data_IF_589148586985
#
_entry.id   IF_589148586985
#
_cell.length_a   1.000
_cell.length_b   1.000
_cell.length_c   1.000
_cell.angle_alpha   90.00
_cell.angle_beta   90.00
_cell.angle_gamma   90.00
#
_symmetry.space_group_name_H-M   'P 1'
#
loop_
_entity.id
_entity.type
_entity.pdbx_description
1 polymer ?
#
# COMPACT_ATOMS: atom_id res chain seq x y z
N UNK A 1 1.94 43.74 0.77
CA UNK A 1 1.04 42.52 -0.32
C UNK A 1 2.27 41.37 0.07
N UNK A 2 1.37 39.95 0.10
CA UNK A 2 1.70 38.91 0.58
C UNK A 2 2.20 38.54 -0.61
N UNK A 3 3.79 37.98 -0.11
CA UNK A 3 4.94 37.02 -1.24
C UNK A 3 4.39 36.31 -2.30
N UNK A 4 2.90 35.12 -1.64
CA UNK A 4 2.57 33.94 -1.89
C UNK A 4 1.57 35.09 -3.12
N UNK A 5 1.40 35.69 -2.55
CA UNK A 5 0.30 36.77 -3.68
C UNK A 5 0.67 37.13 -4.22
N UNK A 6 2.13 38.12 -4.47
CA UNK A 6 2.98 38.63 -6.15
C UNK A 6 3.13 37.46 -6.43
N UNK A 7 3.34 36.23 -6.07
CA UNK A 7 3.87 35.40 -6.79
C UNK A 7 2.67 34.91 -7.90
N UNK A 8 1.81 34.11 -7.29
CA UNK A 8 0.63 34.06 -7.37
C UNK A 8 0.27 34.64 -8.76
N UNK A 9 -0.14 36.37 -8.64
CA UNK A 9 -0.67 36.81 -9.58
C UNK A 9 0.40 36.96 -10.84
N UNK A 10 1.40 37.03 -10.79
CA UNK A 10 2.69 37.47 -11.45
C UNK A 10 3.24 36.62 -12.71
N UNK A 11 3.06 35.10 -11.86
CA UNK A 11 3.62 33.91 -12.72
C UNK A 11 2.35 32.49 -12.81
N UNK A 12 1.88 32.28 -11.79
CA UNK A 12 0.68 31.62 -11.94
C UNK A 12 -0.70 31.78 -12.49
N UNK A 13 -1.16 32.84 -12.08
CA UNK A 13 -2.84 33.17 -12.50
C UNK A 13 -2.56 33.47 -13.90
N UNK A 14 -1.55 34.24 -14.87
CA UNK A 14 -1.48 34.06 -15.98
C UNK A 14 -1.81 33.16 -16.95
N UNK A 15 -0.70 32.18 -16.56
CA UNK A 15 -0.39 30.81 -17.01
C UNK A 15 -1.97 29.90 -16.71
N UNK A 16 -3.04 30.04 -15.47
CA UNK A 16 -3.77 29.25 -15.04
C UNK A 16 -5.03 30.07 -16.23
N UNK A 17 -4.84 30.93 -16.59
CA UNK A 17 -5.85 31.53 -17.36
C UNK A 17 -5.70 31.25 -18.89
N UNK A 18 -4.94 30.50 -19.65
CA UNK A 18 -4.89 29.93 -20.49
C UNK A 18 -5.48 28.28 -20.31
N UNK A 19 -6.79 28.30 -20.72
CA UNK A 19 -7.46 27.23 -21.06
C UNK A 19 -7.07 26.00 -21.24
N UNK A 20 -5.85 26.34 -21.88
CA UNK A 20 -5.04 24.70 -22.55
C UNK A 20 -3.98 24.08 -21.73
N UNK A 21 -3.22 24.87 -20.83
CA UNK A 21 -3.01 24.84 -19.87
C UNK A 21 -3.40 24.35 -18.13
N UNK A 22 -4.36 25.40 -18.21
CA UNK A 22 -5.58 24.75 -16.69
C UNK A 22 -5.88 23.39 -17.30
N UNK A 23 -7.22 23.12 -18.01
CA UNK A 23 -7.55 21.85 -18.84
C UNK A 23 -6.77 20.61 -18.34
N UNK A 24 -5.12 20.64 -19.12
CA UNK A 24 -4.05 19.74 -18.94
C UNK A 24 -3.87 19.58 -17.76
N UNK A 25 -3.80 20.46 -16.52
CA UNK A 25 -3.48 20.43 -15.34
C UNK A 25 -4.66 19.49 -14.77
N UNK A 26 -5.65 20.23 -15.00
CA UNK A 26 -7.38 19.93 -14.37
C UNK A 26 -7.22 18.30 -14.74
N UNK A 27 -6.63 17.54 -16.19
CA UNK A 27 -6.75 16.52 -16.77
C UNK A 27 -6.09 15.61 -15.86
N UNK A 28 -4.48 16.45 -15.58
CA UNK A 28 -3.72 14.88 -14.70
C UNK A 28 -4.63 14.64 -13.52
N UNK A 29 -4.63 15.81 -12.92
CA UNK A 29 -5.22 15.88 -11.56
C UNK A 29 -6.39 14.88 -11.26
N UNK A 30 -7.15 15.03 -12.49
CA UNK A 30 -8.67 13.88 -12.01
C UNK A 30 -8.13 12.53 -12.47
N UNK A 31 -7.11 11.88 -13.86
CA UNK A 31 -6.44 10.89 -13.91
C UNK A 31 -5.89 10.35 -12.60
N UNK A 32 -5.08 11.04 -11.67
CA UNK A 32 -4.64 10.87 -10.50
C UNK A 32 -5.70 9.72 -10.03
N UNK A 33 -6.78 10.94 -9.29
CA UNK A 33 -8.01 10.91 -8.74
C UNK A 33 -8.66 9.61 -8.87
N UNK A 34 -8.94 9.30 -10.35
CA UNK A 34 -9.36 7.95 -10.86
C UNK A 34 -8.74 7.07 -10.81
N UNK A 35 -7.07 6.94 -10.69
CA UNK A 35 -6.53 5.80 -10.41
C UNK A 35 -6.02 5.46 -9.36
N UNK A 36 -6.31 6.55 -8.08
CA UNK A 36 -6.19 5.76 -6.62
C UNK A 36 -8.40 5.34 -6.40
N UNK A 37 -8.87 5.70 -7.02
CA UNK A 37 -10.40 5.07 -7.26
C UNK A 37 -10.09 3.94 -7.65
N UNK A 38 -10.28 3.79 -8.78
CA UNK A 38 -9.90 1.78 -9.17
C UNK A 38 -8.84 1.55 -8.10
N UNK A 39 -8.04 1.64 -7.73
CA UNK A 39 -7.37 0.96 -6.78
C UNK A 39 -7.72 0.39 -5.76
N UNK A 40 -8.62 1.46 -5.10
CA UNK A 40 -8.96 1.81 -3.55
C UNK A 40 -10.28 0.65 -3.92
N UNK A 41 -11.20 0.60 -5.21
CA UNK A 41 -12.05 -0.49 -5.43
C UNK A 41 -11.21 -1.74 -5.82
N UNK A 42 -10.48 -1.92 -6.23
CA UNK A 42 -9.79 -3.27 -6.15
C UNK A 42 -9.41 -3.94 -5.17
N UNK A 43 -9.16 -2.76 -3.94
CA UNK A 43 -8.56 -3.32 -2.91
C UNK A 43 -9.62 -3.56 -1.34
N UNK A 44 -8.83 -5.17 -0.70
CA UNK A 44 -9.76 -5.37 -0.04
C UNK A 44 -8.67 -4.88 1.27
N UNK A 45 -7.69 -3.89 1.36
CA UNK A 45 -7.24 -3.07 2.64
C UNK A 45 -7.82 -2.59 3.41
N UNK A 46 -9.16 -2.17 2.78
CA UNK A 46 -9.92 -1.13 4.23
C UNK A 46 -9.11 0.17 4.57
N UNK A 47 -9.01 0.30 5.77
CA UNK A 47 -8.16 1.32 6.28
C UNK A 47 -6.85 1.26 6.42
N UNK A 48 -6.11 0.07 6.22
CA UNK A 48 -5.29 -0.20 5.70
C UNK A 48 -4.79 0.57 4.35
N UNK A 49 -5.44 0.80 3.32
CA UNK A 49 -4.93 1.03 1.95
C UNK A 49 -4.09 2.23 1.86
N UNK A 50 -3.30 2.02 1.46
CA UNK A 50 -1.95 2.93 0.70
C UNK A 50 -2.35 3.49 -0.83
N UNK A 51 -2.46 4.52 -0.80
CA UNK A 51 -2.91 5.44 -2.20
C UNK A 51 -1.18 5.33 -2.97
N UNK A 52 -1.30 4.71 -4.54
CA UNK A 52 -0.40 5.12 -5.16
C UNK A 52 -0.17 6.55 -5.72
N UNK A 53 0.58 7.15 -5.57
CA UNK A 53 0.68 8.89 -5.74
C UNK A 53 1.83 8.77 -6.85
N UNK A 54 1.52 9.36 -7.55
CA UNK A 54 2.73 9.63 -8.75
C UNK A 54 3.11 11.06 -8.52
N UNK A 55 4.37 11.00 -8.10
CA UNK A 55 5.38 11.79 -7.37
C UNK A 55 5.80 12.50 -8.98
N UNK A 56 6.07 12.24 -10.24
CA UNK A 56 6.64 12.83 -11.22
C UNK A 56 5.30 13.86 -12.10
N UNK A 57 4.28 13.32 -12.39
CA UNK A 57 2.98 14.51 -12.82
C UNK A 57 2.89 15.51 -11.62
N UNK A 58 2.35 15.17 -10.56
CA UNK A 58 2.54 16.80 -9.34
C UNK A 58 3.80 17.23 -9.54
N UNK A 59 4.86 16.95 -9.68
CA UNK A 59 6.27 17.53 -9.80
C UNK A 59 6.19 18.29 -11.34
N UNK A 60 5.39 17.67 -12.34
CA UNK A 60 5.63 18.46 -13.89
C UNK A 60 4.47 19.76 -13.79
N UNK A 61 3.92 19.42 -12.42
CA UNK A 61 2.51 20.87 -12.38
C UNK A 61 3.86 21.97 -12.71
N UNK A 62 4.94 22.23 -12.01
CA UNK A 62 5.85 22.94 -11.70
C UNK A 62 6.96 23.72 -13.34
N UNK A 63 6.34 22.46 -14.01
CA UNK A 63 7.29 22.79 -15.12
C UNK A 63 6.55 23.19 -16.45
N UNK A 64 4.88 22.68 -16.26
CA UNK A 64 3.91 23.34 -16.84
C UNK A 64 3.45 24.26 -16.66
N UNK A 65 3.99 25.00 -15.54
CA UNK A 65 3.53 26.31 -15.25
C UNK A 65 4.66 26.87 -15.27
N UNK A 66 5.83 26.87 -15.62
CA UNK A 66 7.56 27.17 -15.89
C UNK A 66 7.79 28.14 -14.50
N UNK A 67 7.83 27.32 -13.09
CA UNK A 67 7.86 27.55 -11.93
C UNK A 67 9.12 27.04 -11.20
N UNK A 68 10.01 28.02 -10.64
CA UNK A 68 10.61 27.59 -10.14
C UNK A 68 10.56 26.96 -8.81
N UNK A 69 10.74 25.75 -8.09
CA UNK A 69 10.36 25.46 -6.90
C UNK A 69 11.29 26.33 -6.08
N UNK A 70 12.00 26.53 -6.08
CA UNK A 70 12.64 27.15 -5.04
C UNK A 70 12.14 28.53 -4.25
N UNK A 71 11.74 29.44 -5.82
CA UNK A 71 11.10 30.56 -6.27
C UNK A 71 9.49 30.60 -5.24
N UNK A 72 8.93 29.45 -5.17
CA UNK A 72 7.10 29.20 -4.54
C UNK A 72 8.03 28.92 -3.12
N UNK A 73 9.07 28.09 -2.34
CA UNK A 73 9.67 27.72 -1.35
C UNK A 73 9.80 28.85 -0.39
N UNK A 74 10.30 29.99 -1.22
CA UNK A 74 10.96 31.60 -0.50
C UNK A 74 9.94 32.19 -0.23
N UNK A 75 8.87 32.26 -0.94
CA UNK A 75 7.15 33.22 -1.20
C UNK A 75 6.69 32.54 0.16
N UNK A 76 6.74 31.22 0.43
CA UNK A 76 5.79 30.79 1.73
C UNK A 76 6.27 31.10 2.85
N UNK A 77 7.81 31.05 2.72
CA UNK A 77 8.57 31.08 3.94
C UNK A 77 8.50 32.66 4.46
N UNK A 78 8.27 33.46 3.07
CA UNK A 78 8.41 35.18 3.49
C UNK A 78 6.76 35.08 4.20
N UNK A 79 6.25 35.10 3.68
CA UNK A 79 4.45 34.96 4.32
C UNK A 79 4.25 34.00 5.86
N UNK A 80 4.97 32.34 5.44
CA UNK A 80 4.41 32.08 6.93
C UNK A 80 4.93 31.91 8.14
N UNK A 81 6.25 32.40 7.84
CA UNK A 81 7.19 32.41 8.63
C UNK A 81 8.33 31.57 8.84
N UNK A 82 9.53 31.38 9.93
CA UNK A 82 10.71 30.51 9.72
C UNK A 82 10.48 29.30 10.73
N UNK A 83 9.62 28.87 11.40
CA UNK A 83 8.68 27.77 12.17
C UNK A 83 7.70 27.06 11.32
N UNK A 84 8.69 26.44 9.92
CA UNK A 84 7.91 25.80 9.09
C UNK A 84 8.13 24.55 9.34
N UNK A 85 7.37 23.15 9.64
CA UNK A 85 7.77 21.65 9.30
C UNK A 85 8.57 21.62 8.06
N UNK A 86 9.28 20.14 7.87
CA UNK A 86 9.74 19.40 6.40
C UNK A 86 8.34 19.50 5.12
N UNK A 87 6.88 19.20 6.11
CA UNK A 87 5.89 18.84 4.82
C UNK A 87 5.77 20.57 4.22
N UNK A 88 5.92 21.61 4.93
CA UNK A 88 5.41 23.00 4.10
C UNK A 88 6.62 23.35 3.35
N UNK A 89 7.57 23.05 3.14
CA UNK A 89 8.53 23.08 2.42
C UNK A 89 9.09 22.16 1.24
N UNK A 90 7.48 21.12 1.63
CA UNK A 90 7.75 20.19 0.14
C UNK A 90 6.99 20.31 -0.85
N UNK A 91 7.56 20.59 -2.35
CA UNK A 91 7.18 21.10 -3.23
C UNK A 91 5.42 20.64 -4.02
N UNK A 92 5.44 19.35 -3.35
CA UNK A 92 4.44 18.59 -3.84
C UNK A 92 3.55 18.86 -3.12
N UNK A 93 2.77 19.80 -1.74
CA UNK A 93 2.00 20.58 -1.17
C UNK A 93 2.17 21.47 -1.41
N UNK A 94 2.46 22.49 -1.92
CA UNK A 94 2.73 23.98 -2.03
C UNK A 94 2.38 23.84 -3.74
N UNK A 95 2.45 23.34 -4.15
CA UNK A 95 1.49 23.39 -5.96
C UNK A 95 0.16 23.06 -5.43
N UNK A 96 -0.20 22.01 -4.86
CA UNK A 96 -1.46 21.75 -4.51
C UNK A 96 -2.03 22.97 -3.88
N UNK A 97 -1.60 23.56 -3.21
CA UNK A 97 -2.53 24.33 -2.20
C UNK A 97 -2.54 25.61 -3.10
N UNK A 98 -1.67 25.78 -3.87
CA UNK A 98 -1.97 27.16 -4.83
C UNK A 98 -2.34 26.90 -6.00
N UNK A 99 -3.00 25.36 -6.38
CA UNK A 99 -4.27 24.78 -7.28
C UNK A 99 -5.34 25.41 -6.54
N UNK A 100 -5.25 24.61 -5.03
CA UNK A 100 -6.76 25.34 -4.45
C UNK A 100 -7.13 26.35 -4.07
N UNK A 101 -6.31 27.19 -3.88
CA UNK A 101 -6.08 28.70 -3.86
C UNK A 101 -7.08 29.54 -5.06
N UNK A 102 -6.40 28.73 -6.58
CA UNK A 102 -6.66 29.51 -7.53
C UNK A 102 -8.47 28.69 -7.89
N UNK A 103 -8.58 27.03 -7.42
CA UNK A 103 -9.96 26.65 -7.76
C UNK A 103 -11.27 27.81 -6.44
N UNK A 104 -10.47 27.76 -5.53
CA UNK A 104 -11.45 29.09 -4.79
C UNK A 104 -11.72 30.33 -5.33
N UNK A 105 -10.51 31.23 -5.70
CA UNK A 105 -10.81 32.47 -6.26
C UNK A 105 -11.23 32.58 -7.74
N UNK A 106 -10.92 31.91 -7.95
CA UNK A 106 -11.64 31.04 -9.60
C UNK A 106 -13.21 30.31 -9.35
N UNK A 107 -13.84 30.19 -8.20
CA UNK A 107 -15.08 29.50 -8.56
C UNK A 107 -14.94 28.17 -9.25
N UNK A 108 -13.94 27.61 -9.31
CA UNK A 108 -13.38 26.53 -10.17
C UNK A 108 -13.68 25.57 -8.91
N UNK A 109 -14.82 25.23 -8.16
CA UNK A 109 -15.70 24.01 -7.34
C UNK A 109 -14.15 22.55 -7.29
N UNK A 110 -14.86 22.07 -8.61
CA UNK A 110 -14.19 20.80 -9.16
C UNK A 110 -12.67 21.01 -8.95
N UNK A 111 -11.66 21.87 -9.61
CA UNK A 111 -10.61 21.94 -9.45
C UNK A 111 -9.89 22.48 -8.18
N UNK A 112 -10.35 23.35 -7.61
CA UNK A 112 -10.16 23.32 -5.58
C UNK A 112 -10.52 21.63 -5.05
N UNK A 113 -11.36 21.07 -5.58
CA UNK A 113 -11.57 19.90 -4.80
C UNK A 113 -10.77 18.85 -5.31
N UNK A 114 -10.26 18.87 -6.17
CA UNK A 114 -9.00 17.81 -6.83
C UNK A 114 -8.04 18.18 -6.43
N UNK A 115 -7.56 19.22 -6.29
CA UNK A 115 -6.37 19.92 -5.31
C UNK A 115 -6.30 19.33 -4.42
N UNK A 116 -7.07 19.45 -3.77
CA UNK A 116 -7.45 18.69 -1.95
C UNK A 116 -7.13 17.86 -1.65
N UNK A 117 -7.81 16.55 -2.78
CA UNK A 117 -7.92 15.33 -2.81
C UNK A 117 -6.80 14.72 -2.75
N UNK A 118 -5.81 15.35 -3.74
CA UNK A 118 -4.63 14.57 -3.90
C UNK A 118 -3.32 15.23 -2.69
N UNK A 119 -4.02 16.26 -1.73
CA UNK A 119 -3.22 16.56 -0.76
C UNK A 119 -3.56 15.76 0.32
N UNK A 120 -4.72 15.55 0.34
CA UNK A 120 -5.16 14.92 1.89
C UNK A 120 -4.76 13.11 1.85
N UNK A 121 -5.09 12.62 0.13
CA UNK A 121 -3.97 11.09 -0.33
C UNK A 121 -2.58 11.14 0.55
N UNK A 122 -1.49 12.26 -0.45
CA UNK A 122 -0.37 11.94 0.57
C UNK A 122 -0.42 12.66 2.18
N UNK A 123 -0.94 13.22 2.56
CA UNK A 123 -1.03 13.45 4.20
C UNK A 123 -1.69 11.91 4.30
N UNK A 124 -2.60 11.06 4.46
CA UNK A 124 -2.83 9.90 4.46
C UNK A 124 -1.87 8.72 4.47
N UNK A 125 -1.48 8.53 3.38
CA UNK A 125 0.15 7.80 3.36
C UNK A 125 0.92 8.00 4.49
N UNK A 126 1.56 9.59 4.32
CA UNK A 126 2.47 9.76 5.12
C UNK A 126 1.80 9.35 6.78
N UNK A 127 0.69 10.15 7.58
CA UNK A 127 -0.03 9.49 8.68
C UNK A 127 0.16 7.92 8.95
N UNK A 128 -0.70 7.35 7.95
CA UNK A 128 -0.85 5.34 7.79
C UNK A 128 0.64 5.12 8.30
N UNK A 129 1.96 5.44 7.26
CA UNK A 129 3.51 4.95 7.33
C UNK A 129 3.59 5.43 8.46
N UNK A 130 3.37 6.28 9.51
CA UNK A 130 3.76 6.88 10.80
C UNK A 130 3.38 5.67 11.91
N UNK A 131 1.99 5.69 11.96
CA UNK A 131 1.05 4.79 13.17
C UNK A 131 1.34 3.05 12.52
N UNK A 132 1.37 3.17 11.36
CA UNK A 132 1.00 1.68 10.75
C UNK A 132 2.01 0.91 9.90
N UNK A 133 3.31 1.15 10.39
CA UNK A 133 4.15 0.27 9.34
C UNK A 133 3.80 -0.87 8.95
N UNK A 134 3.16 -1.45 9.31
CA UNK A 134 2.95 -3.16 8.68
C UNK A 134 1.22 -3.00 9.22
N UNK A 135 0.31 -3.68 8.42
CA UNK A 135 -1.44 -3.56 8.85
C UNK A 135 -1.65 -4.68 8.28
N UNK A 136 -2.09 -5.52 9.27
CA UNK A 136 -3.39 -6.32 9.03
C UNK A 136 -4.39 -6.07 8.68
N UNK A 137 -4.81 -6.24 7.13
CA UNK A 137 -6.23 -5.93 6.92
C UNK A 137 -7.49 -6.69 7.67
N UNK A 138 -7.11 -7.99 8.17
CA UNK A 138 -7.82 -8.93 8.63
C UNK A 138 -8.47 -7.76 9.61
N UNK A 139 -7.07 -7.91 10.84
CA UNK A 139 -7.97 -7.26 12.11
C UNK A 139 -8.02 -5.63 12.24
N UNK A 140 -7.72 -5.03 10.59
CA UNK A 140 -8.24 -3.59 10.58
C UNK A 140 -9.73 -3.82 10.01
N UNK A 141 -9.96 -4.21 9.11
CA UNK A 141 -11.98 -5.04 9.22
C UNK A 141 -12.49 -4.98 10.22
N UNK A 142 -11.48 -5.81 11.53
CA UNK A 142 -12.66 -6.45 12.47
C UNK A 142 -13.03 -5.05 13.28
N UNK A 143 -11.57 -4.10 13.18
CA UNK A 143 -11.22 -3.16 14.74
C UNK A 143 -12.93 -2.10 13.72
N UNK A 144 -12.66 -2.13 12.13
CA UNK A 144 -13.79 -0.77 11.63
C UNK A 144 -15.30 -1.61 11.82
N UNK A 145 -15.46 -2.83 11.77
CA UNK A 145 -16.53 -3.73 11.98
C UNK A 145 -17.20 -3.40 13.32
N UNK A 146 -16.55 -4.11 14.03
CA UNK A 146 -16.84 -4.43 15.38
C UNK A 146 -16.60 -3.49 16.94
N UNK A 147 -15.21 -2.97 16.91
CA UNK A 147 -14.40 -2.08 17.65
C UNK A 147 -15.27 -0.75 18.06
N UNK A 148 -15.03 -0.29 16.33
CA UNK A 148 -15.74 1.03 16.32
C UNK A 148 -16.84 1.28 16.46
N UNK A 149 -17.79 1.70 17.72
CA UNK A 149 -19.22 2.34 18.15
C UNK A 149 -19.72 3.19 17.26
N UNK A 150 -21.10 3.48 16.81
CA UNK A 150 -21.39 4.19 15.70
C UNK A 150 -21.52 5.75 16.13
N UNK A 151 -20.72 5.84 17.12
CA UNK A 151 -20.38 7.22 17.20
C UNK A 151 -19.21 7.73 16.46
N UNK A 152 -18.29 6.92 16.16
CA UNK A 152 -17.55 7.11 15.67
C UNK A 152 -17.10 7.57 13.63
N UNK A 153 -16.94 8.76 12.74
CA UNK A 153 -17.23 9.57 11.78
C UNK A 153 -16.57 8.04 11.25
N UNK A 154 -15.65 7.00 11.66
CA UNK A 154 -15.04 6.05 10.33
C UNK A 154 -16.21 5.00 10.36
N UNK A 155 -16.99 4.64 11.23
CA UNK A 155 -18.10 3.34 10.86
C UNK A 155 -18.92 3.87 9.93
N UNK A 156 -18.84 4.95 9.81
CA UNK A 156 -19.63 5.40 8.67
C UNK A 156 -19.47 5.68 6.95
N UNK A 157 -17.76 4.96 6.84
CA UNK A 157 -17.35 4.96 5.77
C UNK A 157 -16.50 3.67 5.49
N UNK A 158 -16.84 3.00 4.17
CA UNK A 158 -15.90 2.24 4.20
C UNK A 158 -14.83 1.62 4.19
N UNK A 159 -13.87 2.82 3.48
CA UNK A 159 -12.79 2.80 3.04
C UNK A 159 -11.59 4.33 3.32
N UNK A 160 -10.84 4.69 3.19
CA UNK A 160 -10.36 6.07 3.06
C UNK A 160 -10.70 6.55 1.82
N UNK A 161 -11.08 6.26 0.93
CA UNK A 161 -11.38 6.82 -0.17
C UNK A 161 -12.97 7.65 0.22
N UNK A 162 -13.64 7.07 0.23
CA UNK A 162 -15.23 7.09 0.40
C UNK A 162 -14.97 8.50 1.59
N UNK A 163 -14.07 8.13 3.03
CA UNK A 163 -13.66 9.36 3.78
C UNK A 163 -13.27 10.41 3.49
N UNK A 164 -12.50 10.65 2.71
CA UNK A 164 -11.44 11.56 1.91
C UNK A 164 -12.43 12.78 1.29
N UNK A 165 -12.92 11.98 -0.04
CA UNK A 165 -14.15 12.51 -0.92
C UNK A 165 -15.43 12.77 0.07
N UNK A 166 -15.99 12.18 0.77
CA UNK A 166 -17.03 12.41 1.13
C UNK A 166 -17.35 13.52 2.35
N UNK A 167 -16.34 13.32 3.44
CA UNK A 167 -16.70 14.05 4.28
C UNK A 167 -15.05 15.22 4.49
N UNK A 168 -14.16 15.10 4.57
CA UNK A 168 -13.03 15.66 4.56
C UNK A 168 -13.07 16.88 3.55
N UNK A 169 -12.86 16.13 2.25
CA UNK A 169 -12.57 17.01 1.12
C UNK A 169 -13.96 18.23 1.44
N UNK A 170 -15.18 18.18 1.20
CA UNK A 170 -15.99 18.91 1.60
C UNK A 170 -16.25 19.59 2.64
N UNK A 171 -16.16 19.06 3.70
CA UNK A 171 -16.19 19.96 4.65
C UNK A 171 -15.22 20.63 5.16
N UNK A 172 -13.39 20.44 4.82
CA UNK A 172 -12.49 21.34 5.09
C UNK A 172 -12.72 22.46 3.89
N UNK A 173 -13.54 22.40 2.39
CA UNK A 173 -13.33 23.23 1.94
C UNK A 173 -14.40 24.17 2.00
N UNK A 174 -15.40 23.83 2.72
CA UNK A 174 -16.81 24.73 3.54
C UNK A 174 -15.68 25.48 4.38
N UNK A 175 -15.45 25.40 5.13
CA UNK A 175 -14.83 25.91 6.19
C UNK A 175 -13.83 26.52 6.22
N UNK A 176 -12.81 26.20 5.36
CA UNK A 176 -11.79 27.30 5.00
C UNK A 176 -11.45 27.63 3.70
N UNK A 177 -12.54 27.75 2.36
CA UNK A 177 -12.67 28.20 1.46
C UNK A 177 -12.92 29.94 1.26
N UNK A 178 -13.67 30.09 2.26
CA UNK A 178 -14.04 31.41 2.17
C UNK A 178 -12.79 32.42 3.02
N UNK A 179 -12.26 31.72 4.17
CA UNK A 179 -10.70 32.08 4.45
C UNK A 179 -9.78 32.43 3.26
N UNK A 180 -9.32 31.36 2.39
CA UNK A 180 -8.60 31.28 1.77
C UNK A 180 -8.66 32.63 0.29
N UNK A 181 -10.23 32.36 0.36
CA UNK A 181 -10.29 33.44 -0.77
C UNK A 181 -9.79 34.72 -0.36
N UNK A 182 -10.24 34.97 1.17
CA UNK A 182 -10.05 36.70 1.42
C UNK A 182 -8.59 36.57 1.82
N UNK A 183 -7.61 35.68 2.07
CA UNK A 183 -6.49 36.22 2.16
C UNK A 183 -5.75 34.71 2.03
N UNK A 184 -4.49 34.79 1.15
CA UNK A 184 -3.58 33.50 0.77
C UNK A 184 -3.13 32.85 1.91
N UNK A 185 -3.09 33.49 2.57
CA UNK A 185 -1.79 33.53 3.96
C UNK A 185 -3.11 32.34 4.50
N UNK A 186 -4.08 32.40 4.63
CA UNK A 186 -4.75 31.11 4.97
C UNK A 186 -4.86 29.66 4.71
N UNK A 187 -3.99 29.79 3.46
CA UNK A 187 -3.44 28.20 3.15
C UNK A 187 -3.17 27.22 3.94
N UNK A 188 -2.47 28.23 4.81
CA UNK A 188 -1.61 27.46 6.00
C UNK A 188 -2.60 26.94 6.97
N UNK A 189 -3.65 27.72 7.17
CA UNK A 189 -4.45 27.01 8.01
C UNK A 189 -5.49 25.86 7.55
N UNK A 190 -5.68 26.27 6.39
CA UNK A 190 -6.24 25.00 5.53
C UNK A 190 -5.35 23.89 5.77
N UNK A 191 -3.95 24.13 5.45
CA UNK A 191 -3.41 22.61 5.77
C UNK A 191 -2.87 22.13 6.75
N UNK A 192 -2.57 22.56 7.99
CA UNK A 192 -2.57 22.60 8.81
C UNK A 192 -3.81 21.93 9.76
N UNK A 193 -5.00 22.36 9.06
CA UNK A 193 -6.48 21.56 9.72
C UNK A 193 -6.66 20.14 9.05
N UNK A 194 -6.10 20.09 7.43
CA UNK A 194 -6.07 19.31 6.49
C UNK A 194 -5.39 18.31 7.45
N UNK A 195 -4.05 18.09 7.96
CA UNK A 195 -2.99 17.50 8.63
C UNK A 195 -3.45 17.07 9.83
N UNK A 196 -4.13 17.92 10.54
CA UNK A 196 -4.85 17.72 11.75
C UNK A 196 -6.06 16.65 11.89
N UNK A 197 -6.91 17.01 11.11
CA UNK A 197 -8.20 15.87 10.84
C UNK A 197 -7.92 14.44 10.45
N UNK A 198 -6.88 14.02 9.33
CA UNK A 198 -6.07 13.11 9.08
C UNK A 198 -5.28 12.39 10.23
N UNK A 199 -4.80 13.30 11.08
CA UNK A 199 -3.94 12.65 12.54
C UNK A 199 -4.84 12.06 13.18
N UNK A 200 -6.23 12.60 13.47
CA UNK A 200 -7.31 12.56 14.29
C UNK A 200 -7.85 10.75 14.60
N UNK A 201 -7.96 10.68 13.22
CA UNK A 201 -8.11 9.59 12.83
C UNK A 201 -7.49 8.25 13.59
N UNK A 202 -6.11 8.94 13.26
CA UNK A 202 -5.16 7.35 13.95
C UNK A 202 -5.34 7.54 15.38
N UNK A 203 -4.71 8.64 15.83
CA UNK A 203 -4.37 8.97 17.05
C UNK A 203 -5.25 10.49 17.69
N UNK A 204 -5.31 10.32 18.78
CA UNK A 204 -6.38 11.82 19.52
C UNK A 204 -5.69 11.04 21.24
N UNK A 205 -5.69 12.11 21.71
CA UNK A 205 -5.46 12.14 23.40
C UNK A 205 -4.27 11.67 23.81
N UNK A 206 -3.27 11.76 23.23
CA UNK A 206 -1.97 10.50 23.68
C UNK A 206 -1.48 11.52 25.15
N UNK A 207 -1.44 10.66 26.18
CA UNK A 207 -0.91 10.29 27.71
C UNK A 207 0.36 9.93 27.87
N UNK A 208 1.46 10.83 28.24
CA UNK A 208 2.65 9.72 29.08
C UNK A 208 2.28 8.52 29.82
N UNK A 209 2.60 7.55 29.45
CA UNK A 209 2.13 6.51 30.56
C UNK A 209 3.16 6.99 31.52
N UNK A 210 3.22 7.06 32.59
CA UNK A 210 4.14 7.19 33.75
C UNK A 210 5.09 6.33 34.15
N UNK A 211 4.43 4.57 33.93
CA UNK A 211 5.77 3.48 34.23
C UNK A 211 6.55 3.72 32.84
N UNK A 212 6.21 3.73 31.78
CA UNK A 212 7.13 3.38 30.07
C UNK A 212 7.83 4.89 30.07
N UNK A 213 7.28 6.35 30.62
CA UNK A 213 7.60 7.46 30.26
C UNK A 213 7.26 7.31 28.59
N UNK A 214 6.26 6.74 27.98
CA UNK A 214 6.24 6.67 26.47
C UNK A 214 4.99 7.57 26.42
N UNK A 215 4.62 8.17 25.16
CA UNK A 215 3.01 8.91 24.91
C UNK A 215 2.36 7.31 24.02
N UNK A 216 1.06 7.51 24.52
CA UNK A 216 0.06 6.16 24.52
C UNK A 216 -0.97 6.86 24.03
N UNK A 217 -1.37 6.91 22.95
CA UNK A 217 -2.66 6.90 22.56
C UNK A 217 -4.06 6.58 23.24
N UNK A 218 -4.89 7.26 23.63
CA UNK A 218 -6.27 6.88 24.35
C UNK A 218 -7.11 6.44 23.45
N UNK A 219 -7.51 7.34 22.09
CA UNK A 219 -8.34 7.21 20.90
C UNK A 219 -7.48 7.14 19.64
N UNK A 220 -8.38 6.82 19.15
CA UNK A 220 -8.22 6.81 17.53
C UNK A 220 -8.07 5.13 17.00
N UNK A 221 -7.92 4.98 15.49
CA UNK A 221 -7.82 3.61 14.93
C UNK A 221 -6.76 2.74 15.84
N UNK A 222 -5.11 3.52 15.99
CA UNK A 222 -4.13 2.98 16.57
C UNK A 222 -4.05 1.76 17.74
N UNK A 223 -5.03 2.53 18.97
CA UNK A 223 -4.61 1.53 20.00
C UNK A 223 -5.58 0.87 20.08
N UNK A 224 -6.86 0.89 19.21
CA UNK A 224 -8.06 -0.08 19.27
C UNK A 224 -7.39 -1.33 18.06
N UNK A 225 -6.50 -0.97 17.17
CA UNK A 225 -5.79 -2.10 16.19
C UNK A 225 -4.80 -2.47 17.56
N UNK A 226 -3.91 -2.07 18.03
CA UNK A 226 -2.88 -2.62 18.83
C UNK A 226 -3.86 -3.67 20.04
N UNK A 227 -4.29 -3.13 20.47
CA UNK A 227 -5.54 -3.87 21.43
C UNK A 227 -5.94 -5.40 20.67
N UNK A 228 -6.66 -5.38 19.37
CA UNK A 228 -7.15 -6.41 18.90
C UNK A 228 -6.10 -7.03 18.16
N UNK A 229 -5.16 -6.92 17.42
CA UNK A 229 -3.55 -7.37 17.35
C UNK A 229 -3.17 -8.03 18.56
N UNK A 230 -2.91 -7.61 19.64
CA UNK A 230 -2.31 -8.00 20.91
C UNK A 230 -3.22 -9.54 21.46
N UNK A 231 -5.19 -9.35 20.96
CA UNK A 231 -6.03 -9.80 22.26
C UNK A 231 -6.05 -11.31 20.77
N UNK A 232 -5.28 -11.00 19.52
CA UNK A 232 -5.92 -12.02 18.00
C UNK A 232 -6.85 -11.94 17.62
N UNK A 233 -7.69 -11.11 17.75
CA UNK A 233 -8.82 -11.01 17.12
C UNK A 233 -9.06 -10.64 16.08
N UNK A 234 -9.59 -11.20 14.13
CA UNK A 234 -9.02 -11.05 13.19
C UNK A 234 -10.71 -11.52 12.62
N UNK A 235 -11.30 -10.86 11.29
CA UNK A 235 -12.15 -11.30 10.66
C UNK A 235 -12.31 -13.08 10.56
N UNK A 236 -12.04 -13.78 10.92
CA UNK A 236 -12.02 -14.76 10.52
C UNK A 236 -11.84 -15.98 12.20
N UNK A 237 -11.92 -15.18 13.29
CA UNK A 237 -12.21 -15.39 14.59
C UNK A 237 -13.72 -15.66 14.39
N UNK A 238 -14.63 -16.85 14.57
CA UNK A 238 -16.03 -17.13 14.89
C UNK A 238 -16.52 -16.69 16.15
N UNK A 239 -16.03 -15.31 16.67
CA UNK A 239 -16.83 -14.91 17.40
C UNK A 239 -18.72 -14.93 17.02
N UNK A 240 -19.01 -16.44 17.45
CA UNK A 240 -20.68 -16.19 17.80
C UNK A 240 -21.33 -15.26 18.42
N UNK A 241 -21.43 -14.03 17.63
CA UNK A 241 -22.19 -12.97 18.90
C UNK A 241 -23.65 -13.65 18.54
N UNK A 242 -23.95 -14.64 19.91
CA UNK A 242 -25.42 -14.53 19.74
C UNK A 242 -26.19 -13.46 19.52
N UNK A 243 -26.76 -13.22 18.69
CA UNK A 243 -27.89 -12.02 17.78
C UNK A 243 -28.77 -12.83 16.82
N UNK A 244 -29.62 -14.07 17.20
CA UNK A 244 -30.73 -13.99 16.25
C UNK A 244 -31.27 -12.91 15.89
N UNK A 245 -31.11 -12.71 14.89
CA UNK A 245 -32.31 -11.46 14.60
C UNK A 245 -32.36 -11.37 12.66
N UNK A 246 -33.04 -11.95 11.96
CA UNK A 246 -33.67 -11.79 10.66
C UNK A 246 -33.13 -11.24 10.07
N UNK A 247 -32.15 -11.69 8.97
CA UNK A 247 -32.30 -10.84 7.36
C UNK A 247 -31.66 -11.87 6.96
N UNK A 248 -32.31 -12.82 6.00
CA UNK A 248 -32.38 -13.14 4.83
C UNK A 248 -32.00 -11.63 3.89
N UNK A 249 -30.92 -12.00 3.01
CA UNK A 249 -30.89 -11.01 1.73
C UNK A 249 -29.50 -10.55 1.87
N UNK A 250 -28.64 -10.93 1.46
CA UNK A 250 -27.25 -10.90 0.89
C UNK A 250 -27.13 -11.52 -0.61
N UNK A 251 -28.31 -11.08 -1.60
CA UNK A 251 -28.29 -11.34 -2.80
C UNK A 251 -26.99 -10.72 -3.43
N UNK A 252 -25.85 -12.10 -4.28
CA UNK A 252 -24.85 -12.05 -4.67
C UNK A 252 -24.43 -10.73 -5.58
N UNK A 253 -23.27 -10.76 -5.11
CA UNK A 253 -22.19 -9.73 -6.34
C UNK A 253 -20.67 -10.47 -6.63
N UNK A 254 -21.11 -11.68 -7.07
CA UNK A 254 -19.81 -12.35 -8.00
C UNK A 254 -19.47 -11.24 -9.00
N UNK A 255 -18.52 -11.50 -10.15
CA UNK A 255 -17.73 -10.84 -10.86
C UNK A 255 -17.36 -9.07 -10.70
N UNK A 256 -16.40 -9.00 -10.52
CA UNK A 256 -15.19 -7.54 -11.06
C UNK A 256 -13.48 -8.29 -10.16
N UNK A 257 -13.36 -9.04 -12.00
CA UNK A 257 -12.38 -9.60 -11.79
C UNK A 257 -11.03 -9.05 -12.98
N UNK A 258 -9.94 -8.72 -12.04
CA UNK A 258 -8.74 -8.72 -13.15
C UNK A 258 -7.94 -8.35 -12.18
N UNK A 259 -7.97 -7.83 -10.89
CA UNK A 259 -6.61 -7.52 -9.94
C UNK A 259 -6.62 -8.55 -8.84
N UNK A 260 -8.00 -8.61 -8.30
CA UNK A 260 -7.97 -9.28 -7.42
C UNK A 260 -7.76 -11.08 -7.60
N UNK A 261 -7.78 -11.56 -8.40
CA UNK A 261 -7.39 -12.81 -8.79
C UNK A 261 -5.66 -13.26 -8.30
N UNK A 262 -4.84 -12.25 -8.63
CA UNK A 262 -3.51 -12.48 -8.10
C UNK A 262 -3.34 -12.72 -6.81
N UNK A 263 -3.81 -11.41 -6.28
CA UNK A 263 -3.49 -11.79 -4.78
C UNK A 263 -4.61 -12.82 -3.74
N UNK A 264 -5.30 -12.90 -4.50
CA UNK A 264 -6.25 -14.38 -3.67
C UNK A 264 -5.48 -15.85 -4.25
N UNK A 265 -4.56 -15.43 -5.40
CA UNK A 265 -3.70 -17.00 -5.46
C UNK A 265 -3.02 -16.55 -4.46
N UNK A 266 -1.85 -15.57 -4.42
CA UNK A 266 -0.61 -15.48 -3.35
C UNK A 266 -1.53 -15.84 -2.16
N UNK A 267 -2.38 -15.38 -1.97
CA UNK A 267 -2.10 -15.78 -0.10
C UNK A 267 -3.22 -17.31 0.18
N UNK A 268 -3.83 -17.77 -1.15
CA UNK A 268 -4.13 -19.16 -1.02
C UNK A 268 -2.73 -19.96 -1.08
N UNK A 269 -2.30 -19.95 -2.13
CA UNK A 269 -1.19 -20.41 -2.04
C UNK A 269 -0.12 -20.53 -1.08
N UNK A 270 0.33 -19.19 0.04
CA UNK A 270 0.78 -19.04 0.81
C UNK A 270 0.02 -20.06 1.99
N UNK A 271 -1.24 -20.19 1.70
CA UNK A 271 -1.62 -20.52 3.32
C UNK A 271 -2.01 -21.96 2.76
N UNK A 272 -2.10 -22.32 1.83
CA UNK A 272 -1.84 -23.83 1.68
C UNK A 272 -0.30 -24.09 1.81
N UNK A 273 0.92 -23.59 1.57
CA UNK A 273 1.98 -24.14 1.53
C UNK A 273 1.85 -24.22 3.24
N UNK A 274 1.80 -23.46 3.90
CA UNK A 274 2.56 -22.89 5.81
C UNK A 274 1.25 -23.57 6.43
N UNK A 275 0.00 -24.04 6.03
CA UNK A 275 -0.83 -24.66 6.65
C UNK A 275 -0.63 -25.83 6.84
N UNK A 276 -0.60 -26.55 5.62
CA UNK A 276 -0.30 -27.95 5.25
C UNK A 276 0.89 -28.69 5.55
N UNK A 277 0.81 -28.95 6.92
CA UNK A 277 2.22 -29.15 7.76
C UNK A 277 2.53 -30.67 7.06
N UNK A 278 1.27 -31.39 6.39
CA UNK A 278 1.88 -33.02 6.14
C UNK A 278 1.89 -32.63 4.59
N UNK A 279 2.22 -31.98 3.53
CA UNK A 279 2.27 -32.07 2.01
C UNK A 279 3.36 -32.47 1.94
N UNK A 280 3.24 -33.57 1.81
CA UNK A 280 4.60 -34.88 1.07
C UNK A 280 4.34 -34.17 -0.28
N UNK A 281 5.91 -33.90 -0.82
CA UNK A 281 6.08 -34.30 -2.06
C UNK A 281 6.01 -35.46 -2.53
N UNK A 282 5.67 -35.56 -3.80
CA UNK A 282 6.19 -36.90 -4.80
C UNK A 282 7.49 -37.11 -4.70
N UNK A 283 8.08 -38.28 -4.68
CA UNK A 283 9.41 -38.84 -5.45
C UNK A 283 9.32 -38.74 -6.42
N UNK A 284 8.70 -38.75 -7.42
CA UNK A 284 8.86 -38.25 -9.16
C UNK A 284 9.40 -36.53 -9.02
N UNK A 285 8.73 -35.59 -8.08
CA UNK A 285 8.91 -34.13 -8.49
C UNK A 285 10.43 -33.91 -7.44
N UNK A 286 10.54 -34.43 -6.10
CA UNK A 286 11.69 -34.49 -6.02
C UNK A 286 13.47 -35.20 -6.87
N UNK A 287 12.79 -36.31 -7.85
CA UNK A 287 13.85 -36.72 -8.74
C UNK A 287 13.96 -35.86 -9.68
N UNK A 288 12.84 -35.14 -10.11
CA UNK A 288 13.02 -34.05 -11.54
C UNK A 288 13.76 -32.85 -10.58
N UNK A 289 13.59 -32.22 -9.35
CA UNK A 289 14.13 -31.36 -9.29
C UNK A 289 15.66 -31.55 -8.81
N UNK A 290 16.31 -32.56 -8.53
CA UNK A 290 17.40 -33.55 -8.22
C UNK A 290 17.95 -33.08 -9.29
N UNK A 291 17.36 -33.74 -10.59
CA UNK A 291 18.01 -33.71 -11.93
C UNK A 291 17.87 -32.24 -12.89
N UNK A 292 16.98 -31.30 -12.28
CA UNK A 292 17.03 -29.96 -12.83
C UNK A 292 18.43 -29.30 -11.79
N UNK A 293 18.13 -29.57 -10.49
CA UNK A 293 19.30 -28.61 -9.82
C UNK A 293 20.87 -29.42 -9.46
N UNK A 294 21.17 -30.71 -9.63
CA UNK A 294 22.01 -31.44 -9.51
C UNK A 294 22.22 -31.20 -7.34
N UNK A 295 21.39 -30.71 -6.86
CA UNK A 295 21.48 -30.71 -5.25
C UNK A 295 21.00 -32.26 -4.73
N UNK A 296 21.35 -32.43 -3.88
CA UNK A 296 21.07 -34.21 -3.18
C UNK A 296 20.09 -34.06 -2.67
N UNK A 297 18.95 -35.18 -2.82
CA UNK A 297 17.66 -35.61 -2.57
C UNK A 297 17.46 -35.29 -1.11
N UNK A 298 18.37 -35.35 -0.27
CA UNK A 298 18.26 -35.40 1.32
C UNK A 298 18.09 -33.94 1.59
N UNK A 299 18.57 -32.94 0.72
CA UNK A 299 18.86 -31.34 1.37
C UNK A 299 17.43 -30.87 0.60
N UNK A 300 17.36 -31.36 -1.12
CA UNK A 300 15.94 -31.23 -1.27
C UNK A 300 14.69 -31.75 0.05
N UNK A 301 14.51 -32.76 0.04
CA UNK A 301 13.74 -32.96 0.70
C UNK A 301 13.68 -32.32 2.56
N UNK A 302 14.59 -31.87 2.99
CA UNK A 302 14.62 -30.85 4.14
C UNK A 302 14.26 -29.27 3.84
N UNK A 303 14.31 -29.20 2.47
CA UNK A 303 14.15 -27.79 1.97
C UNK A 303 12.82 -27.57 2.02
N UNK A 304 12.09 -28.91 1.40
CA UNK A 304 11.02 -28.83 0.70
C UNK A 304 10.13 -28.57 2.57
N UNK A 305 10.31 -29.77 3.39
CA UNK A 305 9.89 -29.50 4.88
C UNK A 305 10.01 -28.02 5.47
N UNK A 306 11.47 -27.23 5.60
CA UNK A 306 11.58 -26.32 5.92
C UNK A 306 10.72 -24.93 5.26
N UNK A 307 10.07 -25.04 4.00
CA UNK A 307 9.25 -24.41 3.43
C UNK A 307 8.13 -23.67 4.02
N UNK A 308 7.25 -25.37 4.63
CA UNK A 308 6.13 -25.18 5.25
C UNK A 308 5.90 -24.99 7.01
N UNK A 309 7.04 -23.96 7.29
CA UNK A 309 7.19 -23.45 8.77
C UNK A 309 6.64 -22.07 8.61
N UNK A 310 5.81 -22.06 9.54
CA UNK A 310 4.88 -21.00 9.82
C UNK A 310 5.79 -19.49 10.03
N UNK A 311 7.04 -19.87 10.52
CA UNK A 311 7.93 -18.37 10.38
C UNK A 311 8.50 -18.17 8.71
N UNK A 312 8.59 -18.52 7.65
CA UNK A 312 8.55 -18.14 6.61
C UNK A 312 6.95 -17.90 5.92
N UNK A 313 5.96 -17.40 6.52
CA UNK A 313 5.17 -17.27 5.47
C UNK A 313 5.06 -15.85 5.16
N UNK A 314 6.07 -14.78 5.38
CA UNK A 314 6.03 -13.74 4.70
C UNK A 314 7.29 -13.65 3.86
N UNK A 315 8.17 -14.46 3.66
CA UNK A 315 8.95 -15.07 2.78
C UNK A 315 8.69 -15.52 1.43
N UNK A 316 7.49 -16.50 1.92
CA UNK A 316 7.02 -17.37 1.16
C UNK A 316 6.11 -16.57 0.14
N UNK A 317 5.14 -15.30 0.74
CA UNK A 317 4.25 -14.93 0.05
C UNK A 317 5.20 -14.03 -1.03
N UNK A 318 5.91 -13.16 -0.16
CA UNK A 318 6.73 -12.37 -1.09
C UNK A 318 7.80 -12.94 -2.31
N UNK A 319 7.99 -14.10 -2.24
CA UNK A 319 8.83 -14.42 -3.53
C UNK A 319 7.76 -15.05 -4.26
N UNK A 320 6.58 -15.59 -3.70
CA UNK A 320 5.05 -16.09 -4.57
C UNK A 320 4.36 -14.79 -5.38
N UNK A 321 4.68 -13.42 -4.81
CA UNK A 321 4.29 -12.43 -5.45
C UNK A 321 5.33 -11.78 -6.71
N UNK A 322 6.95 -11.82 -6.08
CA UNK A 322 7.90 -11.37 -7.40
C UNK A 322 7.51 -12.57 -8.34
N UNK A 323 7.56 -13.77 -8.01
CA UNK A 323 7.46 -14.40 -9.26
C UNK A 323 6.28 -14.72 -10.01
N UNK A 324 5.05 -13.99 -9.75
CA UNK A 324 3.92 -14.12 -10.71
C UNK A 324 4.25 -12.55 -11.28
N UNK A 325 4.70 -11.32 -10.59
CA UNK A 325 4.93 -10.61 -11.00
C UNK A 325 5.80 -10.52 -12.41
N UNK A 326 6.91 -11.35 -11.96
CA UNK A 326 8.30 -11.89 -13.39
C UNK A 326 7.22 -12.29 -14.45
N UNK A 327 6.24 -13.23 -14.24
CA UNK A 327 5.61 -14.07 -15.31
C UNK A 327 4.82 -13.22 -15.96
N UNK A 328 4.12 -12.32 -15.71
CA UNK A 328 3.13 -11.40 -16.10
C UNK A 328 1.76 -11.95 -15.59
N UNK A 329 1.68 -12.74 -14.72
CA UNK A 329 0.51 -13.13 -14.00
C UNK A 329 -0.83 -12.63 -13.74
N UNK A 330 -1.77 -12.89 -14.25
CA UNK A 330 -3.23 -11.79 -13.52
C UNK A 330 -4.19 -12.94 -13.18
N UNK A 331 -4.05 -14.26 -13.61
CA UNK A 331 -5.32 -15.37 -13.66
C UNK A 331 -4.87 -16.34 -12.96
N UNK A 332 -5.69 -16.99 -12.55
CA UNK A 332 -4.91 -18.52 -12.23
C UNK A 332 -4.59 -19.58 -13.56
N UNK A 333 -5.64 -19.03 -14.69
CA UNK A 333 -5.68 -19.55 -15.49
C UNK A 333 -4.31 -19.84 -16.58
N UNK A 334 -3.64 -18.22 -16.23
CA UNK A 334 -2.12 -18.50 -16.93
C UNK A 334 -0.87 -19.16 -16.18
N UNK A 335 -1.53 -19.61 -14.93
CA UNK A 335 -0.59 -20.89 -13.78
C UNK A 335 -0.56 -21.74 -14.54
N UNK A 336 -2.42 -22.51 -15.32
CA UNK A 336 -2.35 -23.47 -15.71
C UNK A 336 -2.60 -23.92 -16.84
N UNK A 337 -1.30 -22.64 -17.26
CA UNK A 337 -1.17 -23.25 -19.17
C UNK A 337 0.60 -23.94 -19.26
N UNK A 338 0.57 -24.71 -20.08
CA UNK A 338 1.56 -25.19 -20.42
C UNK A 338 3.31 -24.86 -20.25
N UNK A 339 3.14 -23.24 -20.65
CA UNK A 339 4.24 -22.64 -20.96
C UNK A 339 4.50 -21.79 -19.46
N UNK A 340 3.54 -21.93 -18.66
CA UNK A 340 4.00 -21.47 -17.12
C UNK A 340 5.64 -21.73 -16.53
N UNK A 341 6.06 -23.27 -16.61
CA UNK A 341 7.00 -23.47 -15.76
C UNK A 341 8.32 -22.45 -16.60
N UNK A 342 8.04 -22.77 -17.87
CA UNK A 342 9.28 -22.51 -19.40
C UNK A 342 8.83 -21.02 -19.00
N UNK A 343 8.04 -20.01 -18.47
CA UNK A 343 7.77 -18.49 -17.82
C UNK A 343 8.62 -18.54 -16.77
N UNK A 344 8.48 -18.87 -15.55
CA UNK A 344 9.46 -19.07 -14.68
C UNK A 344 10.49 -19.37 -14.91
N UNK A 345 10.73 -20.42 -15.40
CA UNK A 345 12.62 -20.73 -16.20
C UNK A 345 12.91 -19.38 -16.64
N UNK A 346 12.72 -18.78 -17.25
CA UNK A 346 13.06 -17.60 -18.42
C UNK A 346 13.45 -16.34 -17.87
N UNK A 347 12.25 -16.04 -16.74
CA UNK A 347 11.86 -14.65 -16.42
C UNK A 347 12.16 -14.66 -14.62
N UNK A 348 12.69 -15.73 -14.29
CA UNK A 348 13.17 -15.74 -12.85
C UNK A 348 14.66 -16.58 -12.25
N UNK A 349 14.13 -17.40 -12.90
CA UNK A 349 15.62 -18.62 -12.86
C UNK A 349 16.88 -18.25 -13.55
N UNK A 350 16.71 -17.81 -15.07
CA UNK A 350 17.68 -17.47 -16.08
C UNK A 350 17.87 -16.36 -16.44
N UNK A 351 17.06 -15.16 -15.43
CA UNK A 351 17.03 -13.81 -16.14
C UNK A 351 17.97 -13.63 -15.05
N UNK A 352 19.07 -12.44 -16.01
CA UNK A 352 20.58 -11.43 -15.24
C UNK A 352 19.84 -9.98 -14.77
N UNK A 353 20.67 -9.42 -13.79
CA UNK A 353 21.10 -8.23 -13.41
C UNK A 353 19.59 -7.38 -13.61
N UNK A 354 18.13 -7.85 -12.87
CA UNK A 354 16.71 -7.07 -12.91
C UNK A 354 16.81 -6.70 -10.43
N UNK A 355 16.59 -5.98 -11.20
CA UNK A 355 16.14 -5.47 -9.09
C UNK A 355 14.99 -6.47 -8.56
N UNK A 356 14.15 -7.14 -9.23
CA UNK A 356 13.62 -7.87 -8.38
C UNK A 356 14.03 -9.06 -8.45
N UNK A 357 14.57 -9.41 -9.57
CA UNK A 357 15.47 -11.20 -8.88
C UNK A 357 16.45 -10.43 -8.24
N UNK A 358 17.18 -9.80 -8.21
CA UNK A 358 18.06 -9.33 -6.31
C UNK A 358 17.15 -9.54 -5.44
N UNK A 359 15.67 -8.84 -5.39
CA UNK A 359 14.76 -8.73 -4.54
C UNK A 359 14.56 -10.26 -4.19
N UNK A 360 14.66 -11.16 -5.03
CA UNK A 360 14.23 -12.53 -5.41
C UNK A 360 15.25 -13.19 -3.97
N UNK A 361 16.55 -13.29 -4.58
CA UNK A 361 18.00 -14.04 -4.06
C UNK A 361 18.08 -13.35 -2.92
N UNK A 362 17.68 -12.15 -2.72
CA UNK A 362 18.02 -11.76 -1.19
C UNK A 362 17.32 -12.03 -0.02
N UNK A 363 16.02 -12.66 -0.76
CA UNK A 363 14.62 -13.75 0.09
C UNK A 363 15.26 -14.74 0.49
N UNK A 364 15.70 -15.49 -0.79
CA UNK A 364 15.89 -16.57 -0.86
C UNK A 364 17.57 -17.09 0.11
N UNK A 365 18.11 -16.53 0.18
CA UNK A 365 19.22 -16.23 1.08
C UNK A 365 19.56 -15.73 2.26
N UNK A 366 18.38 -15.09 2.70
CA UNK A 366 17.42 -15.15 4.18
C UNK A 366 17.04 -16.47 4.82
N UNK A 367 16.12 -16.98 3.98
CA UNK A 367 15.88 -17.97 4.13
C UNK A 367 16.40 -19.13 3.94
N UNK A 368 17.54 -19.65 3.29
CA UNK A 368 18.38 -20.62 3.30
C UNK A 368 19.82 -20.42 4.01
N UNK A 369 19.90 -19.28 4.58
CA UNK A 369 20.97 -19.04 5.87
C UNK A 369 20.55 -19.25 6.77
N UNK A 370 19.13 -19.17 7.13
CA UNK A 370 18.34 -19.52 8.78
C UNK A 370 18.38 -21.28 8.01
N UNK A 371 18.03 -21.55 7.26
CA UNK A 371 17.29 -23.64 7.24
C UNK A 371 19.39 -23.82 7.29
N UNK A 372 19.87 -23.44 6.84
CA UNK A 372 21.19 -24.10 6.76
C UNK A 372 22.16 -24.11 8.22
N UNK A 373 21.81 -23.18 9.34
CA UNK A 373 22.55 -22.90 10.47
C UNK A 373 21.54 -23.74 11.39
N UNK A 374 19.47 -23.57 11.14
CA UNK A 374 19.12 -24.68 11.99
C UNK A 374 19.24 -25.86 12.00
N UNK A 375 19.06 -26.27 10.46
CA UNK A 375 18.98 -27.60 10.24
C UNK A 375 19.87 -28.58 9.73
N UNK A 376 21.09 -27.51 9.38
CA UNK A 376 22.20 -28.29 8.76
C UNK A 376 23.23 -27.95 9.89
N UNK A 377 23.25 -27.18 10.90
CA UNK A 377 24.47 -26.52 11.09
C UNK A 377 25.64 -26.03 10.66
N UNK A 378 25.52 -25.86 9.86
CA UNK A 378 26.23 -25.14 8.45
C UNK A 378 26.03 -23.83 8.04
N UNK A 379 26.84 -22.95 7.49
CA UNK A 379 27.20 -21.79 6.96
C UNK A 379 26.91 -21.76 5.58
N UNK A 380 25.29 -21.53 5.11
CA UNK A 380 25.53 -21.44 3.93
C UNK A 380 25.98 -20.27 2.83
N UNK A 381 26.77 -19.28 3.84
CA UNK A 381 27.77 -18.71 2.70
C UNK A 381 28.82 -19.54 2.45
N UNK A 382 29.19 -20.34 3.00
CA UNK A 382 30.86 -21.48 2.71
C UNK A 382 30.44 -22.07 1.13
N UNK A 383 29.40 -21.96 0.67
CA UNK A 383 29.06 -22.61 -0.78
C UNK A 383 29.12 -21.46 -2.01
N UNK A 384 30.20 -22.21 -2.66
CA UNK A 384 29.89 -20.92 -4.26
C UNK A 384 28.80 -20.71 -4.62
N UNK A 385 29.80 -19.33 -5.55
CA UNK A 385 27.82 -18.58 -5.59
C UNK A 385 27.23 -19.95 -6.95
N UNK A 386 27.59 -20.66 -8.03
CA UNK A 386 27.12 -21.90 -8.58
C UNK A 386 26.00 -22.66 -7.94
N UNK A 387 26.85 -22.88 -6.88
CA UNK A 387 25.87 -23.91 -5.86
C UNK A 387 24.72 -23.30 -5.43
N UNK A 388 25.05 -21.82 -4.49
CA UNK A 388 24.20 -21.10 -4.33
C UNK A 388 22.91 -20.79 -4.91
N UNK A 389 23.42 -20.81 -6.38
CA UNK A 389 22.26 -20.80 -7.52
C UNK A 389 21.52 -21.66 -7.44
N UNK A 390 22.12 -23.25 -7.71
CA UNK A 390 21.27 -24.71 -7.36
C UNK A 390 20.62 -24.80 -6.39
N UNK A 391 20.91 -24.32 -5.30
CA UNK A 391 19.89 -24.13 -4.03
C UNK A 391 18.55 -23.86 -4.17
N UNK A 392 18.93 -22.40 -4.35
CA UNK A 392 18.00 -21.61 -4.45
C UNK A 392 16.82 -21.82 -5.18
N UNK A 393 17.24 -22.53 -6.46
CA UNK A 393 16.18 -22.53 -7.45
C UNK A 393 15.33 -24.60 -6.94
N UNK A 394 15.82 -24.56 -5.83
CA UNK A 394 15.23 -25.57 -5.21
C UNK A 394 13.84 -25.09 -4.44
N UNK A 395 14.00 -23.77 -4.17
CA UNK A 395 12.91 -23.42 -3.34
C UNK A 395 11.91 -22.74 -4.68
N UNK A 396 12.35 -22.36 -5.96
CA UNK A 396 11.76 -22.07 -7.02
C UNK A 396 11.19 -22.90 -7.43
N UNK A 397 10.92 -23.72 -7.64
CA UNK A 397 10.75 -24.89 -7.85
C UNK A 397 9.12 -25.49 -7.45
N UNK A 398 9.84 -25.35 -5.86
CA UNK A 398 8.86 -25.72 -4.82
C UNK A 398 7.70 -24.86 -4.81
N UNK A 399 8.33 -23.68 -4.64
CA UNK A 399 6.29 -22.85 -5.01
C UNK A 399 6.39 -22.86 -6.42
N UNK A 400 6.55 -23.03 -7.65
CA UNK A 400 5.86 -23.26 -8.68
C UNK A 400 4.92 -24.65 -9.06
N UNK A 401 5.46 -25.20 -7.88
CA UNK A 401 4.87 -27.00 -8.48
C UNK A 401 3.57 -26.60 -6.90
N UNK A 402 3.51 -25.90 -6.18
CA UNK A 402 2.79 -25.62 -5.07
C UNK A 402 1.79 -24.50 -5.69
N UNK A 403 1.86 -23.53 -6.42
CA UNK A 403 1.14 -22.93 -7.50
C UNK A 403 0.22 -23.32 -8.45
N UNK A 404 0.99 -24.83 -8.91
CA UNK A 404 0.11 -25.30 -10.23
C UNK A 404 -0.80 -26.25 -9.47
N UNK A 405 -0.52 -26.99 -8.28
CA UNK A 405 -0.70 -28.06 -7.65
C UNK A 405 -2.33 -26.96 -7.02
N UNK A 406 -1.93 -26.22 -6.15
CA UNK A 406 -3.30 -25.68 -6.23
C UNK A 406 -4.18 -25.08 -6.89
N UNK A 407 -3.62 -24.23 -8.00
CA UNK A 407 -4.86 -23.63 -8.57
C UNK A 407 -5.19 -24.59 -9.67
N UNK A 408 -4.37 -25.67 -10.25
CA UNK A 408 -4.67 -26.57 -11.58
C UNK A 408 -5.77 -27.68 -11.26
N UNK A 409 -6.06 -28.16 -10.32
CA UNK A 409 -5.98 -29.30 -9.93
C UNK A 409 -7.76 -28.95 -8.91
N UNK A 410 -8.01 -28.14 -9.62
CA UNK A 410 -9.97 -28.12 -9.49
C UNK A 410 -10.41 -27.97 -10.80
N UNK A 411 -10.44 -28.90 -11.78
CA UNK A 411 -11.28 -29.09 -12.42
C UNK A 411 -11.64 -30.56 -12.62
#
# INVERSE_FOLDING_TARGET
MSEIKKLFKSQILPQLLDKKIERRIYTEMTKIISTAYSQNIASDESFCFKFSLPLVPVNNFYKTLHLDPKEVDKAIHADWGKTLTKMHSDPYYQILLLFIYYGVTEKKEMFAKNALMILLMKIWNGRKSKFFKYCDKRVMKYVISNELTNRHVLSKYENPVSLLKDYFMPTLLKKYGPEVNRDIIKLKRLFEQSWARVRQIFVFNARTNIQTGKSEAQGGLLPIYMKAKKDGTYLSTKMVRNNMGDDENVTGYEDYASTHNRDNIVSKTTDYIILNKSNKYSQNFVSEVNKKTNVSVKIIEQILDYIHIQRNYDIVENLIVLILSRCNITSKKDICKRDFTNNVRKNVISSKNNTEVNKIQRLLDKMLDTFFKEKLRSNFNKYSNVHKIKIRNVIIYALEHNLVKLNCHNN
#
